data_IF_081543986857
#
_entry.id   IF_081543986857
#
_cell.length_a   1.000
_cell.length_b   1.000
_cell.length_c   1.000
_cell.angle_alpha   90.00
_cell.angle_beta   90.00
_cell.angle_gamma   90.00
#
_symmetry.space_group_name_H-M   'P 1'
#
loop_
_entity.id
_entity.type
_entity.pdbx_description
1 polymer ?
#
# COMPACT_ATOMS: atom_id res chain seq x y z
N UNK A 1 -4.63 15.24 2.08
CA UNK A 1 -3.31 15.15 2.67
C UNK A 1 -2.06 16.17 2.47
N UNK A 2 -1.95 16.45 2.96
CA UNK A 2 -0.51 18.00 2.87
C UNK A 2 -0.51 18.31 4.42
N UNK A 3 0.80 18.83 4.57
CA UNK A 3 2.07 18.15 4.30
C UNK A 3 2.78 17.02 4.33
N UNK A 4 2.79 15.96 3.29
CA UNK A 4 3.73 14.59 3.38
C UNK A 4 4.96 14.84 3.76
N UNK A 5 5.46 14.00 4.20
CA UNK A 5 7.33 13.98 4.94
C UNK A 5 7.98 13.63 3.31
N UNK A 6 8.29 14.09 2.63
CA UNK A 6 9.24 13.29 2.01
C UNK A 6 10.60 12.75 1.98
N UNK A 7 11.34 13.30 3.01
CA UNK A 7 12.11 12.67 3.83
C UNK A 7 12.19 11.59 4.49
N UNK A 8 11.29 10.68 5.09
CA UNK A 8 10.74 9.91 5.64
C UNK A 8 10.24 9.01 4.58
N UNK A 9 9.80 9.33 3.74
CA UNK A 9 9.39 8.17 2.34
C UNK A 9 10.75 7.90 1.57
N UNK A 10 11.74 9.11 1.45
CA UNK A 10 13.04 8.66 0.59
C UNK A 10 13.52 7.87 1.30
N UNK A 11 13.87 7.61 2.66
CA UNK A 11 14.61 6.99 3.47
C UNK A 11 13.81 5.71 3.51
N UNK A 12 12.70 5.59 3.64
CA UNK A 12 11.98 3.99 3.83
C UNK A 12 12.21 3.63 2.77
N UNK A 13 12.21 4.18 1.56
CA UNK A 13 12.31 3.56 0.09
C UNK A 13 13.84 3.35 -0.11
N UNK A 14 14.69 3.71 -0.01
CA UNK A 14 16.12 3.61 -0.23
C UNK A 14 16.59 2.27 0.96
N UNK A 15 16.04 2.52 2.04
CA UNK A 15 16.69 1.45 3.41
C UNK A 15 15.75 0.42 3.23
N UNK A 16 14.78 -0.35 3.08
CA UNK A 16 14.06 -0.99 3.03
C UNK A 16 13.58 -1.84 2.04
N UNK A 17 13.15 -3.37 1.92
CA UNK A 17 12.70 -4.24 0.35
C UNK A 17 11.94 -3.49 -0.02
N UNK A 18 10.50 -3.06 0.88
CA UNK A 18 9.49 -2.73 0.01
C UNK A 18 8.73 -1.76 0.68
N UNK A 19 8.37 -0.76 0.46
CA UNK A 19 7.53 0.54 0.81
C UNK A 19 5.80 -0.44 1.01
N UNK A 20 5.16 -0.44 1.81
CA UNK A 20 3.75 -0.66 1.67
C UNK A 20 2.89 0.88 2.23
N UNK A 21 2.25 1.40 1.39
CA UNK A 21 0.67 2.42 2.03
C UNK A 21 -0.42 1.75 2.01
N UNK A 22 -1.08 1.92 3.29
CA UNK A 22 -2.38 1.78 4.22
C UNK A 22 -2.96 2.68 4.33
N UNK A 23 -4.48 2.90 3.46
CA UNK A 23 -5.47 4.01 3.73
C UNK A 23 -6.79 3.68 3.30
N UNK A 24 -7.72 4.20 4.12
CA UNK A 24 -9.75 3.95 4.25
C UNK A 24 -10.16 4.78 3.58
N UNK A 25 -8.94 4.81 1.97
CA UNK A 25 -9.91 5.58 1.00
C UNK A 25 -9.31 4.59 -0.77
N UNK A 26 -9.91 5.60 -1.58
CA UNK A 26 -9.52 5.15 -2.55
C UNK A 26 -8.06 4.68 -3.02
N UNK A 27 -7.53 3.48 -3.10
CA UNK A 27 -5.67 3.85 -3.75
C UNK A 27 -5.47 4.48 -4.76
N UNK A 28 -6.80 5.04 -5.20
CA UNK A 28 -6.46 6.10 -6.86
C UNK A 28 -6.79 7.67 -6.44
N UNK A 29 -5.48 8.50 -6.70
CA UNK A 29 -5.49 9.61 -6.22
C UNK A 29 -5.31 9.88 -4.54
N UNK A 30 -5.28 8.77 -3.71
CA UNK A 30 -4.78 9.14 -2.63
C UNK A 30 -3.39 8.79 -2.12
N UNK A 31 -3.20 8.41 -0.47
CA UNK A 31 -1.66 8.22 0.07
C UNK A 31 -0.67 7.48 -0.93
N UNK A 32 -1.38 6.35 -1.47
CA UNK A 32 -0.40 5.64 -2.16
C UNK A 32 0.02 6.77 -3.61
N UNK A 33 -0.60 7.06 -3.98
CA UNK A 33 -0.67 7.47 -4.96
C UNK A 33 0.68 8.76 -5.13
N UNK A 34 0.58 9.83 -3.97
CA UNK A 34 1.58 10.81 -2.76
C UNK A 34 2.96 10.26 -3.12
N UNK A 35 2.65 8.83 -2.34
CA UNK A 35 3.81 8.42 -2.02
C UNK A 35 4.63 7.98 -3.29
N UNK A 36 4.07 7.06 -4.06
CA UNK A 36 4.47 7.16 -5.94
C UNK A 36 5.08 7.92 -6.59
N UNK A 37 4.20 9.47 -6.71
CA UNK A 37 4.97 9.93 -7.55
C UNK A 37 6.58 10.76 -6.52
N UNK A 38 6.47 10.54 -4.98
CA UNK A 38 7.84 11.15 -4.45
C UNK A 38 8.99 9.70 -4.66
N UNK A 39 8.68 8.42 -4.68
CA UNK A 39 8.92 7.70 -4.86
C UNK A 39 10.16 7.56 -6.35
N UNK A 40 8.96 7.92 -7.61
CA UNK A 40 9.79 7.88 -8.87
C UNK A 40 10.59 8.76 -9.19
N UNK A 41 10.71 9.84 -8.36
CA UNK A 41 11.83 10.87 -8.56
C UNK A 41 13.27 10.73 -7.65
N UNK A 42 13.18 9.57 -7.11
CA UNK A 42 13.96 9.06 -7.09
C UNK A 42 15.38 8.31 -7.29
N UNK A 43 16.78 8.51 -6.90
CA UNK A 43 17.81 8.08 -7.81
C UNK A 43 18.81 6.96 -6.94
N UNK A 44 19.67 6.35 -7.10
CA UNK A 44 19.46 5.25 -8.51
C UNK A 44 18.40 4.51 -8.57
N UNK A 45 17.42 4.42 -7.79
CA UNK A 45 16.21 3.27 -8.02
C UNK A 45 15.25 3.44 -6.23
N UNK A 46 14.58 2.87 -6.12
CA UNK A 46 13.75 3.01 -4.79
C UNK A 46 12.91 1.51 -4.88
N UNK A 47 13.03 0.49 -3.57
CA UNK A 47 11.82 -0.27 -3.00
C UNK A 47 10.93 -0.40 -3.87
N UNK A 48 10.10 -1.85 -4.56
CA UNK A 48 8.77 -1.78 -4.66
C UNK A 48 7.92 -1.22 -3.78
N UNK A 49 7.14 -0.02 -4.06
CA UNK A 49 5.53 0.00 -3.75
C UNK A 49 4.50 -0.87 -3.73
N UNK A 50 3.94 -1.02 -2.68
CA UNK A 50 2.44 -1.78 -2.54
C UNK A 50 1.73 -0.58 -1.94
N UNK A 51 0.56 -0.72 -2.85
CA UNK A 51 -0.96 -0.24 -1.87
C UNK A 51 -1.34 -0.57 -1.87
N UNK A 52 -2.16 -0.77 -0.71
CA UNK A 52 -3.44 -1.45 0.05
C UNK A 52 -4.23 -0.08 0.42
N UNK A 53 -5.93 -0.50 0.27
CA UNK A 53 -6.47 0.64 0.09
C UNK A 53 -7.88 -0.03 -0.40
N UNK A 54 -8.89 1.07 -0.33
CA UNK A 54 -10.09 0.60 -1.41
C UNK A 54 -9.64 0.60 -3.07
N UNK A 55 -9.88 -0.67 -3.43
CA UNK A 55 -10.22 -0.63 -4.77
C UNK A 55 -11.49 0.01 -5.35
N UNK A 56 -11.19 0.34 -6.66
CA UNK A 56 -12.47 0.50 -7.52
C UNK A 56 -12.96 -0.88 -7.89
N UNK A 57 -14.19 -1.29 -6.84
CA UNK A 57 -15.07 -2.66 -6.72
C UNK A 57 -16.42 -1.59 -7.08
N UNK A 58 -17.14 -2.13 -7.82
CA UNK A 58 -18.44 -1.52 -7.76
C UNK A 58 -18.89 -2.38 -7.09
N UNK A 59 -19.11 -2.45 -5.60
CA UNK A 59 -19.34 -3.06 -4.30
C UNK A 59 -21.14 -2.51 -4.23
N UNK A 60 -21.86 -3.17 -4.71
CA UNK A 60 -23.40 -2.91 -4.86
C UNK A 60 -24.36 -2.99 -3.18
N UNK A 61 -23.10 -3.93 -2.21
CA UNK A 61 -23.48 -4.53 -1.34
C UNK A 61 -23.53 -2.88 0.18
N UNK A 62 -24.13 -2.67 0.71
CA UNK A 62 -24.21 -1.56 2.37
C UNK A 62 -24.31 -2.94 3.29
N UNK A 63 -23.55 -2.03 4.28
CA UNK A 63 -23.50 -2.62 5.66
C UNK A 63 -22.47 -1.68 6.27
N UNK A 64 -22.63 -2.04 7.74
CA UNK A 64 -21.65 -1.65 8.78
C UNK A 64 -20.41 -0.99 8.46
N UNK A 65 -19.47 -0.04 9.26
CA UNK A 65 -17.86 -0.08 8.58
C UNK A 65 -16.87 -1.27 9.04
N UNK A 66 -17.52 -1.90 9.85
CA UNK A 66 -16.32 -2.63 10.09
C UNK A 66 -16.71 -4.20 9.31
N UNK A 67 -17.82 -4.60 8.88
CA UNK A 67 -18.16 -5.57 8.27
C UNK A 67 -17.80 -4.96 6.68
N UNK A 68 -18.05 -3.80 6.17
CA UNK A 68 -17.13 -2.64 4.88
C UNK A 68 -15.51 -3.28 4.76
N UNK A 69 -15.16 -2.70 6.14
CA UNK A 69 -13.44 -3.22 6.05
C UNK A 69 -13.19 -4.25 6.14
N UNK A 70 -14.16 -5.09 6.74
CA UNK A 70 -13.33 -6.63 6.35
C UNK A 70 -13.56 -7.25 4.53
N UNK A 71 -14.81 -6.62 3.96
CA UNK A 71 -15.22 -7.00 3.11
C UNK A 71 -14.23 -6.51 1.85
N UNK A 72 -13.57 -5.32 2.35
CA UNK A 72 -12.40 -4.66 1.24
C UNK A 72 -10.71 -5.18 1.89
N UNK A 73 -11.02 -5.83 2.82
CA UNK A 73 -9.92 -6.68 3.18
C UNK A 73 -8.56 -5.48 4.29
N UNK A 74 -8.88 -4.57 4.68
CA UNK A 74 -8.56 -3.48 5.30
C UNK A 74 -8.34 -3.76 6.83
N UNK A 75 -8.95 -4.43 7.44
CA UNK A 75 -8.80 -5.52 8.96
C UNK A 75 -7.34 -6.04 8.91
N UNK A 76 -6.66 -6.20 9.87
CA UNK A 76 -5.89 -6.15 10.35
C UNK A 76 -5.34 -7.90 10.23
N UNK A 77 -6.14 -8.92 10.10
CA UNK A 77 -5.57 -10.20 9.26
C UNK A 77 -5.61 -9.98 8.53
N UNK A 78 -6.35 -9.13 7.32
CA UNK A 78 -6.47 -9.56 5.83
C UNK A 78 -4.76 -8.47 5.46
N UNK A 79 -4.26 -7.35 5.94
CA UNK A 79 -3.40 -6.81 6.26
C UNK A 79 -2.02 -7.27 6.36
N UNK A 80 -2.31 -8.26 7.46
CA UNK A 80 -0.70 -9.00 7.77
C UNK A 80 -0.48 -10.13 6.51
N UNK A 81 -2.01 -10.73 6.30
CA UNK A 81 -2.46 -11.94 5.48
C UNK A 81 -1.69 -11.30 3.75
N UNK A 82 -1.75 -10.76 3.61
CA UNK A 82 -1.92 -9.78 1.80
C UNK A 82 0.27 -8.96 2.16
N UNK A 83 -0.01 -9.12 3.28
CA UNK A 83 1.77 -8.26 3.13
C UNK A 83 2.56 -9.66 3.23
N UNK A 84 2.35 -10.95 3.83
CA UNK A 84 2.98 -11.93 4.10
C UNK A 84 3.42 -12.10 2.76
N UNK A 85 1.76 -12.52 2.05
CA UNK A 85 1.61 -13.27 0.59
C UNK A 85 2.70 -12.92 -0.11
N UNK A 86 3.12 -11.00 -0.17
CA UNK A 86 3.78 -10.48 -1.30
C UNK A 86 5.23 -10.78 -1.05
N UNK A 87 5.69 -10.95 0.54
CA UNK A 87 6.88 -11.14 1.51
C UNK A 87 7.43 -12.26 0.42
N UNK A 88 6.65 -13.30 0.69
CA UNK A 88 6.76 -14.79 0.83
C UNK A 88 6.74 -15.23 -0.98
N UNK A 89 6.30 -14.76 -2.00
CA UNK A 89 6.16 -14.85 -3.18
C UNK A 89 7.64 -14.41 -3.93
N UNK A 90 7.86 -13.50 -2.95
CA UNK A 90 9.11 -13.17 -3.56
C UNK A 90 10.15 -13.53 -3.46
N UNK A 91 10.30 -14.59 -2.32
CA UNK A 91 11.36 -15.07 -1.77
C UNK A 91 11.32 -16.48 -2.72
N UNK A 92 10.53 -17.14 -3.59
CA UNK A 92 10.71 -18.67 -4.33
C UNK A 92 10.87 -18.08 -5.92
N UNK A 93 11.25 -16.90 -6.27
CA UNK A 93 11.86 -16.37 -7.70
C UNK A 93 13.49 -15.98 -7.75
N UNK A 94 14.10 -16.43 -6.66
CA UNK A 94 15.55 -16.37 -6.66
C UNK A 94 16.26 -18.04 -6.93
N UNK A 95 15.74 -17.76 -8.55
CA UNK A 95 16.37 -19.07 -9.02
C UNK A 95 16.80 -19.04 -10.62
#
# INVERSE_FOLDING_TARGET
>A
MKPIDREAIAWAATQTRYVFTLEEHSVDGGLGGAVAEIMAELEPGHAPLKRIGLRPEFNKTVGDQNYLKALHGLDEETVLKTIQQIITRSYGRVG
#
